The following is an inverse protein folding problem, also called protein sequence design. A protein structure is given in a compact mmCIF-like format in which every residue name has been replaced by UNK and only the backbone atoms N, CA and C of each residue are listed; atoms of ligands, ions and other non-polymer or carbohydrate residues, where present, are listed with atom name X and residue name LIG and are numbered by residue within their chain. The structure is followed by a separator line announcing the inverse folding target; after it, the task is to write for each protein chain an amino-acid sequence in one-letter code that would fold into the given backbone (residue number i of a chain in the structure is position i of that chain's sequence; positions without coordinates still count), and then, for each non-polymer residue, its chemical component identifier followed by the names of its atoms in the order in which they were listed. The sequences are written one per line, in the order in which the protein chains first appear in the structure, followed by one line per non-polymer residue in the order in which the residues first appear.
data_IF_563966582037
#
_entry.id   IF_563966582037
#
_cell.length_a   1.000
_cell.length_b   1.000
_cell.length_c   1.000
_cell.angle_alpha   90.00
_cell.angle_beta   90.00
_cell.angle_gamma   90.00
#
_symmetry.space_group_name_H-M   'P 1'
#
loop_
_entity.id
_entity.type
_entity.pdbx_description
1 polymer ?
#
# COMPACT_ATOMS: atom_id res chain seq x y z
N UNK A 1 15.73 -7.43 5.39
CA UNK A 1 14.65 -6.53 6.07
C UNK A 1 14.79 -5.14 5.09
N UNK A 2 13.92 -4.68 4.48
CA UNK A 2 14.28 -3.34 3.71
C UNK A 2 14.65 -2.19 4.65
N UNK A 3 15.80 -1.08 4.80
CA UNK A 3 16.46 -0.25 5.61
C UNK A 3 15.24 0.77 5.69
N UNK A 4 13.92 1.19 5.05
CA UNK A 4 13.11 2.02 5.40
C UNK A 4 12.34 1.47 6.54
N UNK A 5 12.07 -0.37 6.50
CA UNK A 5 11.07 -0.87 7.37
C UNK A 5 11.71 -0.52 8.82
N UNK A 6 13.24 -1.06 8.57
CA UNK A 6 13.93 -1.18 9.72
C UNK A 6 13.53 -0.23 10.65
N UNK A 7 14.01 1.25 10.16
CA UNK A 7 13.64 2.24 10.50
C UNK A 7 12.25 2.72 11.00
N UNK A 8 11.34 2.47 10.14
CA UNK A 8 9.80 2.37 10.30
C UNK A 8 9.47 1.61 12.20
N UNK A 9 10.34 0.39 11.79
CA UNK A 9 9.99 -0.57 13.05
C UNK A 9 10.83 -0.16 14.15
N UNK A 10 11.85 0.65 14.29
CA UNK A 10 12.46 1.89 15.26
C UNK A 10 11.28 2.77 15.85
N UNK A 11 10.98 3.70 14.91
CA UNK A 11 9.81 5.09 15.32
C UNK A 11 8.57 4.36 16.04
N UNK A 12 7.97 3.31 15.21
CA UNK A 12 7.23 2.73 15.64
C UNK A 12 7.40 1.82 17.77
N UNK A 13 8.40 1.60 17.88
CA UNK A 13 9.28 1.18 19.00
C UNK A 13 9.41 2.46 19.92
N UNK A 14 9.81 3.56 19.24
CA UNK A 14 9.69 4.84 20.13
C UNK A 14 8.64 5.49 20.47
N UNK A 15 7.70 5.00 19.10
CA UNK A 15 6.13 5.48 19.92
C UNK A 15 5.53 4.71 20.86
N UNK A 16 5.86 3.34 21.06
CA UNK A 16 4.82 2.37 21.84
C UNK A 16 5.37 2.69 23.20
N UNK A 17 7.32 3.16 23.66
CA UNK A 17 7.40 3.37 25.38
C UNK A 17 6.91 4.56 25.14
N UNK A 18 6.78 5.68 24.32
CA UNK A 18 6.27 6.83 25.14
C UNK A 18 5.34 7.04 26.03
N UNK A 19 5.80 7.88 27.21
CA UNK A 19 4.36 8.35 27.94
C UNK A 19 3.24 8.54 27.59
N UNK A 20 3.19 9.35 27.12
CA UNK A 20 2.06 9.81 26.47
C UNK A 20 1.51 8.62 25.36
N UNK A 21 1.85 7.67 24.92
CA UNK A 21 1.22 6.47 24.13
C UNK A 21 0.88 5.74 25.56
N UNK A 22 1.65 5.55 26.39
CA UNK A 22 1.00 4.75 27.39
C UNK A 22 -0.10 5.53 28.11
N UNK A 23 -0.23 6.85 28.42
CA UNK A 23 -0.83 7.34 29.05
C UNK A 23 -2.12 7.04 28.38
N UNK A 24 -2.27 7.70 27.26
CA UNK A 24 -3.64 7.18 26.29
C UNK A 24 -4.09 5.94 25.91
N UNK A 25 -3.26 4.77 26.26
CA UNK A 25 -3.31 3.77 26.01
C UNK A 25 -3.98 2.73 27.09
N UNK A 26 -3.30 3.31 27.92
CA UNK A 26 -4.30 3.24 29.49
C UNK A 26 -5.75 3.96 29.85
N UNK A 27 -5.72 4.80 29.24
CA UNK A 27 -6.87 5.49 29.27
C UNK A 27 -8.10 5.01 28.23
N UNK A 28 -7.97 3.79 27.22
CA UNK A 28 -8.20 3.49 26.36
C UNK A 28 -8.25 4.27 25.07
N UNK A 29 -8.01 4.90 25.06
CA UNK A 29 -8.13 7.15 24.22
C UNK A 29 -7.20 6.64 22.75
N UNK A 30 -6.29 5.18 22.69
CA UNK A 30 -5.54 5.52 22.42
C UNK A 30 -5.53 5.12 20.15
N UNK A 31 -6.64 4.11 20.07
CA UNK A 31 -7.06 4.28 18.56
C UNK A 31 -8.10 5.49 18.46
N UNK A 32 -8.63 6.23 19.12
CA UNK A 32 -9.15 6.79 18.60
C UNK A 32 -8.52 8.09 18.43
N UNK A 33 -7.74 8.37 19.12
CA UNK A 33 -6.76 9.40 19.08
C UNK A 33 -5.65 9.21 17.88
N UNK A 34 -5.64 7.89 17.76
CA UNK A 34 -5.58 7.93 15.95
C UNK A 34 -6.33 8.33 15.05
N UNK A 35 -7.50 7.59 15.16
CA UNK A 35 -8.53 7.88 13.97
C UNK A 35 -8.83 9.35 14.08
N UNK A 36 -8.76 10.09 15.22
CA UNK A 36 -9.14 11.65 15.05
C UNK A 36 -7.97 12.35 13.92
N UNK A 37 -6.40 12.09 14.82
CA UNK A 37 -5.61 12.74 13.74
C UNK A 37 -5.15 11.92 12.56
N UNK A 38 -5.05 10.90 12.06
CA UNK A 38 -4.59 9.95 11.24
C UNK A 38 -5.66 9.50 10.50
N UNK A 39 -6.85 9.19 10.74
CA UNK A 39 -7.71 8.41 10.06
C UNK A 39 -7.56 6.72 10.61
N UNK A 40 -6.91 6.19 11.04
CA UNK A 40 -6.35 4.92 11.25
C UNK A 40 -6.55 4.47 12.99
N UNK A 41 -7.16 3.63 12.91
CA UNK A 41 -7.00 2.77 14.55
C UNK A 41 -6.09 2.15 14.93
N UNK A 42 -4.33 2.48 14.52
CA UNK A 42 -3.96 1.33 14.66
C UNK A 42 -2.21 2.07 14.39
N UNK A 43 -1.50 2.78 15.09
CA UNK A 43 -0.29 2.84 14.42
C UNK A 43 0.76 2.47 13.57
N UNK A 44 0.62 1.22 13.01
CA UNK A 44 1.09 -0.03 12.20
C UNK A 44 0.67 0.27 10.82
N UNK A 45 -0.43 1.12 10.90
CA UNK A 45 -0.66 1.67 9.31
C UNK A 45 -0.11 3.03 8.93
N UNK A 46 0.89 3.85 9.84
CA UNK A 46 1.01 4.97 9.69
C UNK A 46 2.60 5.09 8.56
N UNK A 47 2.74 6.07 7.75
CA UNK A 47 3.75 6.10 7.54
C UNK A 47 5.24 6.38 8.12
N UNK A 48 5.80 6.57 7.43
CA UNK A 48 7.40 7.03 8.28
C UNK A 48 6.96 8.69 8.92
N UNK A 49 6.69 9.56 7.83
CA UNK A 49 6.46 11.01 8.11
C UNK A 49 5.37 11.28 9.12
N UNK A 50 4.09 10.23 9.29
CA UNK A 50 3.49 9.87 10.35
C UNK A 50 3.42 9.75 11.61
N UNK A 51 4.54 8.92 11.77
CA UNK A 51 5.23 8.52 12.41
C UNK A 51 6.28 9.73 13.45
N UNK A 52 6.53 10.32 12.85
CA UNK A 52 8.00 11.52 13.07
C UNK A 52 6.53 12.71 13.61
N UNK A 53 5.23 12.98 12.94
CA UNK A 53 4.21 13.98 13.47
C UNK A 53 3.56 13.63 14.41
N UNK A 54 4.05 11.74 14.38
CA UNK A 54 2.63 11.71 15.86
C UNK A 54 4.10 11.63 17.24
N UNK A 55 5.34 11.60 16.77
CA UNK A 55 5.89 11.25 17.81
C UNK A 55 6.49 12.61 18.48
N UNK A 56 6.36 13.97 17.43
CA UNK A 56 6.59 15.12 18.08
C UNK A 56 5.49 15.74 18.63
N UNK A 57 3.97 14.91 18.21
CA UNK A 57 3.02 15.76 18.61
C UNK A 57 3.11 15.31 20.20
N UNK A 58 3.63 14.12 20.83
CA UNK A 58 3.77 13.19 21.90
C UNK A 58 4.52 13.91 22.71
N UNK A 59 5.68 14.57 21.98
CA UNK A 59 6.21 15.64 22.95
C UNK A 59 5.59 16.79 23.04
N UNK A 60 4.32 16.89 23.22
CA UNK A 60 3.65 18.49 23.23
C UNK A 60 3.81 19.56 22.14
N UNK A 61 4.44 19.02 21.07
CA UNK A 61 4.55 20.53 19.46
C UNK A 61 3.40 20.39 19.17
N UNK A 62 2.86 21.55 18.99
CA UNK A 62 2.01 22.44 18.39
C UNK A 62 2.21 21.91 16.87
N UNK A 63 2.20 20.76 16.35
CA UNK A 63 1.68 20.51 14.88
C UNK A 63 0.50 19.63 14.40
N UNK A 64 -0.06 20.20 13.20
CA UNK A 64 -1.18 19.29 12.76
C UNK A 64 -0.68 18.12 12.60
N UNK A 65 -1.44 17.12 12.32
CA UNK A 65 -1.22 15.72 11.39
C UNK A 65 -1.38 15.64 10.16
N UNK A 66 -0.97 15.69 9.27
CA UNK A 66 -1.08 15.32 7.72
C UNK A 66 -0.88 14.15 7.60
N UNK A 67 -1.90 13.55 6.37
CA UNK A 67 -2.36 12.56 5.97
C UNK A 67 -1.26 11.79 4.75
N UNK A 68 -0.45 11.28 5.06
CA UNK A 68 0.97 10.85 4.07
C UNK A 68 -0.01 9.53 3.63
N UNK A 69 -0.59 9.62 2.39
CA UNK A 69 -0.95 8.36 1.26
C UNK A 69 -0.38 8.16 0.81
N UNK A 70 1.06 8.71 0.47
CA UNK A 70 1.98 8.10 -0.55
C UNK A 70 2.90 7.10 0.28
N UNK A 71 3.18 7.71 1.22
CA UNK A 71 4.23 7.27 2.33
C UNK A 71 3.67 5.78 3.05
N UNK A 72 2.36 6.09 3.05
CA UNK A 72 1.66 4.43 3.48
C UNK A 72 1.75 3.54 2.15
N UNK A 73 1.28 3.73 1.10
CA UNK A 73 1.63 2.99 -0.06
C UNK A 73 3.42 2.34 -0.06
N UNK A 74 3.97 3.33 -0.05
CA UNK A 74 5.66 2.91 0.26
C UNK A 74 5.76 1.60 1.05
N UNK A 75 5.54 2.31 2.28
CA UNK A 75 5.05 1.18 3.16
C UNK A 75 4.85 -0.63 3.27
N UNK A 76 3.09 -0.22 2.31
CA UNK A 76 2.55 -1.59 1.92
C UNK A 76 3.52 -2.36 0.64
N UNK A 77 3.79 -1.51 -0.30
CA UNK A 77 4.92 -2.19 -1.35
C UNK A 77 6.13 -2.64 -0.34
N UNK A 78 6.92 -2.11 0.02
CA UNK A 78 7.83 -2.73 1.14
C UNK A 78 7.73 -3.61 2.12
N UNK A 79 6.39 -4.10 2.56
CA UNK A 79 6.18 -5.08 3.57
C UNK A 79 5.18 -6.18 2.41
N UNK A 80 5.57 -6.07 1.39
CA UNK A 80 4.52 -6.68 0.06
C UNK A 80 3.08 -7.19 0.66
N UNK A 81 2.38 -6.17 0.81
CA UNK A 81 0.90 -6.38 0.88
C UNK A 81 0.12 -5.87 -0.16
N UNK A 82 0.96 -5.11 -0.77
CA UNK A 82 0.71 -4.99 -2.64
C UNK A 82 2.06 -5.45 -3.14
N UNK A 83 1.98 -5.15 -4.68
CA UNK A 83 2.50 -5.57 -5.81
C UNK A 83 3.70 -4.27 -5.70
N UNK A 84 4.60 -4.77 -6.17
CA UNK A 84 6.30 -3.84 -6.09
C UNK A 84 5.28 -2.31 -7.61
N UNK A 85 6.32 -1.83 -7.22
CA UNK A 85 6.05 -0.78 -7.95
C UNK A 85 6.53 -1.29 -9.56
N UNK A 86 7.30 -1.93 -9.80
CA UNK A 86 7.72 -2.63 -10.94
C UNK A 86 6.78 -3.40 -11.71
N UNK A 87 5.80 -4.20 -10.95
CA UNK A 87 4.97 -5.02 -11.21
C UNK A 87 3.82 -4.00 -11.15
N UNK A 88 3.20 -3.32 -11.09
CA UNK A 88 2.17 -2.27 -11.12
C UNK A 88 2.80 -1.39 -12.70
N UNK A 89 4.13 -1.38 -12.82
CA UNK A 89 4.33 -0.83 -14.11
C UNK A 89 4.31 -1.78 -15.48
N UNK A 90 3.98 -2.91 -15.25
CA UNK A 90 4.20 -3.73 -16.07
C UNK A 90 3.08 -4.43 -16.54
N UNK A 91 2.44 -4.25 -15.37
CA UNK A 91 0.35 -5.05 -16.00
C UNK A 91 -0.05 -3.59 -16.44
N UNK A 92 0.58 -2.49 -16.65
CA UNK A 92 0.07 -1.36 -17.49
C UNK A 92 0.45 -1.46 -18.79
N UNK A 93 1.89 -1.55 -18.82
CA UNK A 93 2.71 -1.41 -20.13
C UNK A 93 2.17 -2.77 -20.65
N UNK A 94 1.39 -3.82 -20.30
CA UNK A 94 0.67 -5.41 -21.20
C UNK A 94 -0.59 -4.43 -21.32
N UNK A 95 -1.14 -3.58 -20.30
CA UNK A 95 -3.23 -3.61 -20.74
C UNK A 95 -2.61 -2.47 -22.04
N UNK A 96 -1.76 -1.52 -21.85
CA UNK A 96 -2.11 -0.97 -23.33
C UNK A 96 -1.21 -1.27 -24.49
N UNK A 97 -0.26 -1.83 -24.20
CA UNK A 97 -0.06 -2.86 -25.65
C UNK A 97 -0.91 -3.95 -25.94
N UNK A 98 -1.72 -4.31 -25.19
CA UNK A 98 -2.97 -5.47 -25.35
C UNK A 98 -4.20 -4.48 -25.87
N UNK A 99 -4.27 -3.60 -26.21
CA UNK A 99 -5.40 -1.77 -26.49
C UNK A 99 -6.13 -2.09 -25.52
N UNK A 100 -6.30 -2.94 -23.98
CA UNK A 100 -7.49 -3.03 -23.35
C UNK A 100 -7.43 -1.27 -22.50
N UNK A 101 -8.77 -0.88 -22.67
CA UNK A 101 -9.25 0.08 -21.02
C UNK A 101 -8.87 -0.70 -19.75
N UNK A 102 -9.10 0.65 -18.88
CA UNK A 102 -8.92 0.00 -17.92
C UNK A 102 -10.24 -0.77 -17.59
N UNK A 103 -11.60 -0.36 -17.62
CA UNK A 103 -12.75 -1.63 -17.22
C UNK A 103 -12.30 -2.83 -17.63
N UNK A 104 -11.76 -2.45 -19.28
CA UNK A 104 -11.98 -3.98 -19.62
C UNK A 104 -11.00 -5.23 -18.76
N UNK A 105 -9.35 -4.47 -18.49
CA UNK A 105 -8.63 -5.09 -17.28
C UNK A 105 -9.12 -5.21 -15.83
N UNK A 106 -9.86 -4.87 -15.59
CA UNK A 106 -10.96 -5.04 -14.24
C UNK A 106 -11.96 -5.66 -14.26
N UNK A 107 -12.98 -5.85 -15.58
CA UNK A 107 -13.52 -6.91 -15.63
C UNK A 107 -13.17 -8.09 -16.50
N UNK A 108 -11.97 -8.98 -16.89
CA UNK A 108 -11.39 -9.57 -16.94
C UNK A 108 -10.62 -10.03 -15.53
N UNK A 109 -10.52 -9.15 -14.78
CA UNK A 109 -9.83 -10.03 -13.21
C UNK A 109 -10.88 -10.43 -12.22
N UNK A 110 -12.12 -9.95 -12.99
CA UNK A 110 -13.12 -10.01 -11.89
C UNK A 110 -13.76 -11.20 -13.07
N UNK A 111 -13.68 -11.29 -14.01
CA UNK A 111 -14.57 -12.56 -14.63
C UNK A 111 -13.19 -14.06 -14.78
N UNK A 112 -12.49 -13.53 -14.50
CA UNK A 112 -11.32 -14.74 -15.13
C UNK A 112 -10.75 -15.47 -14.00
N UNK A 113 -10.35 -14.08 -12.72
CA UNK A 113 -9.38 -14.51 -11.74
C UNK A 113 -10.13 -14.04 -10.30
N UNK A 114 -11.36 -13.59 -10.37
CA UNK A 114 -12.11 -13.84 -9.16
C UNK A 114 -11.80 -12.78 -8.36
N UNK A 115 -10.96 -11.71 -8.51
CA UNK A 115 -10.17 -10.83 -7.46
C UNK A 115 -10.83 -9.25 -8.20
N UNK A 116 -11.76 -8.62 -7.05
CA UNK A 116 -11.63 -6.84 -6.83
C UNK A 116 -11.09 -6.45 -6.09
N UNK A 117 -10.72 -5.26 -7.17
CA UNK A 117 -9.27 -4.68 -6.29
C UNK A 117 -8.65 -3.81 -7.97
N UNK A 118 -8.28 -3.00 -6.80
CA UNK A 118 -6.93 -2.11 -8.09
C UNK A 118 -5.78 -3.09 -8.68
N UNK A 119 -5.80 -2.92 -9.80
CA UNK A 119 -4.67 -4.01 -10.64
C UNK A 119 -3.41 -3.72 -9.61
N UNK A 120 -3.01 -2.62 -9.83
CA UNK A 120 -1.97 -1.77 -9.51
C UNK A 120 -1.69 -2.03 -8.21
N UNK A 121 -2.64 -1.82 -7.60
CA UNK A 121 -2.23 -2.83 -5.62
C UNK A 121 -2.51 -4.13 -5.28
N UNK A 122 -2.62 -5.09 -5.92
CA UNK A 122 -2.95 -6.35 -5.70
C UNK A 122 -1.88 -6.92 -4.53
N UNK A 123 -2.31 -8.15 -4.00
CA UNK A 123 -1.15 -8.64 -3.61
C UNK A 123 0.01 -9.26 -4.78
N UNK A 124 1.12 -9.17 -4.25
CA UNK A 124 2.51 -9.92 -5.07
C UNK A 124 1.74 -10.52 -6.01
N UNK A 125 1.61 -12.14 -5.18
CA UNK A 125 1.05 -13.18 -6.26
C UNK A 125 0.40 -13.55 -7.36
N UNK A 126 -0.40 -12.53 -7.10
CA UNK A 126 -2.01 -11.59 -7.77
C UNK A 126 -1.73 -11.22 -9.26
N UNK A 127 -0.61 -10.29 -8.40
CA UNK A 127 -0.26 -9.47 -9.31
C UNK A 127 0.92 -10.31 -10.31
N UNK A 128 1.66 -11.15 -9.94
CA UNK A 128 2.53 -11.92 -10.86
C UNK A 128 1.53 -12.97 -11.88
N UNK A 129 0.58 -13.18 -11.11
CA UNK A 129 -0.35 -14.18 -11.59
C UNK A 129 -0.77 -13.43 -13.01
N UNK A 130 -1.40 -12.09 -12.95
CA UNK A 130 -2.14 -11.14 -14.32
C UNK A 130 -0.81 -11.48 -15.23
N UNK A 131 0.02 -10.63 -14.46
CA UNK A 131 1.35 -10.15 -15.50
C UNK A 131 1.44 -11.50 -16.50
N UNK A 132 1.54 -12.37 -16.00
CA UNK A 132 1.87 -14.14 -16.60
C UNK A 132 0.92 -14.17 -17.92
N UNK A 133 -0.73 -13.82 -17.55
CA UNK A 133 -1.99 -14.05 -17.91
C UNK A 133 -1.93 -12.82 -19.25
N UNK A 134 -1.57 -11.62 -18.70
CA UNK A 134 -1.54 -10.44 -19.71
C UNK A 134 -0.39 -10.82 -21.03
N UNK A 135 0.69 -11.57 -20.27
CA UNK A 135 1.55 -11.77 -20.99
C UNK A 135 1.37 -12.82 -22.08
N UNK A 136 0.47 -14.03 -21.83
CA UNK A 136 -0.38 -14.72 -23.08
C UNK A 136 -1.24 -14.36 -23.75
N UNK A 137 -2.13 -12.87 -23.43
CA UNK A 137 -3.21 -12.73 -24.28
C UNK A 137 -2.32 -12.02 -25.29
N UNK A 138 -1.68 -11.18 -24.79
CA UNK A 138 -0.64 -10.53 -25.95
C UNK A 138 0.15 -10.97 -26.79
N UNK A 139 0.93 -12.15 -26.80
CA UNK A 139 1.02 -13.32 -27.77
C UNK A 139 0.72 -14.01 -28.48
N UNK A 140 -0.56 -14.53 -27.72
CA UNK A 140 -1.93 -14.95 -28.75
C UNK A 140 -2.55 -13.84 -30.05
N UNK A 141 -2.55 -12.59 -29.25
CA UNK A 141 -3.16 -11.75 -30.21
C UNK A 141 -2.41 -11.10 -31.05
N UNK A 142 -0.78 -11.34 -31.08
CA UNK A 142 0.00 -11.32 -32.07
C UNK A 142 0.16 -12.33 -32.57
N UNK A 143 0.01 -13.64 -32.61
CA UNK A 143 -0.01 -14.46 -33.49
C UNK A 143 -1.05 -14.68 -34.26
N UNK A 144 -1.80 -14.45 -34.33
CA UNK A 144 -3.40 -14.04 -35.09
C UNK A 144 -2.95 -12.81 -35.78
N UNK A 145 -2.60 -11.83 -35.76
CA UNK A 145 -2.51 -10.54 -36.34
C UNK A 145 -1.29 -10.67 -37.41
N UNK A 146 -0.93 -12.13 -37.45
CA UNK A 146 -0.06 -12.44 -38.87
C UNK A 146 -0.28 -13.14 -39.75
N UNK A 147 -1.84 -13.55 -40.29
CA UNK A 147 -2.42 -14.09 -40.69
C UNK A 147 -3.29 -13.24 -41.38
#
# INVERSE_FOLDING_TARGET
MSKILEYRKNLLAKVHIHRGCVELKRLEAWEGYLEDKFGVKSSAKLSINELKTLLDMLNGKDIKPVKDLAGREIIQRASKEISSLAQARKIEELRVAIGWSHKELLSFMIDKMHIIGNPLKLKPQNASKLIYILSKVLEYKKSKDKI
#
